data_IF_868960508370
#
_entry.id   IF_868960508370
#
_cell.length_a   1.000
_cell.length_b   1.000
_cell.length_c   1.000
_cell.angle_alpha   90.00
_cell.angle_beta   90.00
_cell.angle_gamma   90.00
#
_symmetry.space_group_name_H-M   'P 1'
#
loop_
_entity.id
_entity.type
_entity.pdbx_description
1 polymer ?
#
# COMPACT_ATOMS: atom_id res chain seq x y z
N UNK A 1 -17.99 6.91 -21.19
CA UNK A 1 -16.96 7.36 -20.00
C UNK A 1 -15.62 7.29 -20.66
N UNK A 2 -15.36 5.88 -21.68
CA UNK A 2 -14.10 5.72 -21.87
C UNK A 2 -13.35 7.11 -22.70
N UNK A 3 -13.57 7.03 -23.38
CA UNK A 3 -13.73 8.77 -24.15
C UNK A 3 -13.80 9.91 -23.82
N UNK A 4 -14.24 9.93 -21.99
CA UNK A 4 -14.17 11.60 -21.53
C UNK A 4 -12.85 11.38 -20.76
N UNK A 5 -12.32 10.30 -20.47
CA UNK A 5 -11.51 10.07 -19.63
C UNK A 5 -10.15 10.20 -20.34
N UNK A 6 -10.22 9.55 -21.96
CA UNK A 6 -9.25 9.85 -23.01
C UNK A 6 -8.99 11.45 -23.22
N UNK A 7 -9.82 12.06 -23.55
CA UNK A 7 -10.25 13.42 -23.18
C UNK A 7 -9.33 14.21 -21.96
N UNK A 8 -9.70 13.91 -20.60
CA UNK A 8 -9.05 14.08 -19.92
C UNK A 8 -7.83 13.91 -20.11
N UNK A 9 -7.43 12.69 -20.74
CA UNK A 9 -5.73 12.24 -20.27
C UNK A 9 -4.78 12.79 -21.54
N UNK A 10 -5.82 12.96 -22.87
CA UNK A 10 -5.49 13.88 -23.93
C UNK A 10 -5.35 15.71 -23.64
N UNK A 11 -6.05 15.94 -22.81
CA UNK A 11 -5.79 17.01 -21.76
C UNK A 11 -4.43 17.54 -21.02
N UNK A 12 -4.13 16.22 -19.92
CA UNK A 12 -3.77 16.60 -19.43
C UNK A 12 -2.15 15.95 -20.18
N UNK A 13 -2.00 14.94 -21.22
CA UNK A 13 -0.88 14.71 -21.59
C UNK A 13 -0.43 15.86 -22.63
N UNK A 14 -1.11 17.02 -23.14
CA UNK A 14 -0.34 17.89 -23.62
C UNK A 14 -0.13 18.67 -22.38
N UNK A 15 0.09 18.86 -21.04
CA UNK A 15 1.19 18.63 -20.23
C UNK A 15 1.98 18.32 -20.15
N UNK A 16 2.89 18.26 -20.90
CA UNK A 16 4.45 17.66 -21.00
C UNK A 16 4.81 16.69 -20.10
N UNK A 17 4.47 15.58 -19.59
CA UNK A 17 5.10 14.59 -18.81
C UNK A 17 6.54 15.26 -17.89
N UNK A 18 6.51 15.33 -17.37
CA UNK A 18 8.34 15.49 -16.63
C UNK A 18 8.71 14.75 -17.00
N UNK A 19 9.89 15.67 -17.45
CA UNK A 19 11.68 14.44 -17.89
C UNK A 19 11.83 14.60 -16.78
N UNK A 20 12.36 13.00 -16.52
CA UNK A 20 12.70 12.07 -15.21
C UNK A 20 13.84 12.48 -15.36
N UNK A 21 14.93 12.00 -16.32
CA UNK A 21 15.92 11.97 -16.71
C UNK A 21 17.04 13.42 -16.74
N UNK A 22 16.29 14.19 -17.51
CA UNK A 22 16.77 15.90 -17.18
C UNK A 22 15.78 17.08 -16.60
N UNK A 23 14.83 16.78 -16.21
CA UNK A 23 13.78 17.75 -15.46
C UNK A 23 14.04 18.13 -14.49
N UNK A 24 13.18 19.27 -13.75
CA UNK A 24 13.43 19.53 -12.70
C UNK A 24 13.14 18.33 -11.51
N UNK A 25 14.11 18.13 -10.63
CA UNK A 25 13.95 17.25 -9.87
C UNK A 25 12.75 17.66 -8.66
N UNK A 26 12.60 18.59 -8.57
CA UNK A 26 10.98 19.03 -7.48
C UNK A 26 9.74 19.07 -7.99
N UNK A 27 9.65 19.52 -9.40
CA UNK A 27 8.73 18.90 -10.22
C UNK A 27 7.86 17.70 -10.60
N UNK A 28 9.46 16.98 -10.89
CA UNK A 28 9.43 15.46 -11.16
C UNK A 28 8.37 14.77 -10.10
N UNK A 29 9.21 15.14 -8.73
CA UNK A 29 8.70 14.23 -7.19
C UNK A 29 7.49 14.66 -6.89
N UNK A 30 6.91 15.97 -7.29
CA UNK A 30 5.35 16.28 -6.99
C UNK A 30 4.43 16.02 -7.76
N UNK A 31 4.95 15.70 -8.80
CA UNK A 31 3.77 15.61 -10.47
C UNK A 31 3.77 13.77 -10.32
N UNK A 32 4.49 13.63 -9.76
CA UNK A 32 4.58 11.75 -9.64
C UNK A 32 3.89 11.07 -8.39
N UNK A 33 4.81 12.24 -6.99
CA UNK A 33 3.73 12.05 -5.80
C UNK A 33 2.55 12.14 -5.73
N UNK A 34 1.96 13.42 -5.62
CA UNK A 34 0.34 14.11 -5.54
C UNK A 34 -0.37 12.75 -5.82
N UNK A 35 -0.54 12.37 -7.81
CA UNK A 35 -1.66 11.53 -7.48
C UNK A 35 -1.32 10.02 -7.35
N UNK A 36 -0.21 9.72 -6.66
CA UNK A 36 -0.22 8.80 -5.73
C UNK A 36 -0.95 8.99 -4.16
N UNK A 37 -0.52 9.71 -3.89
CA UNK A 37 -1.16 10.33 -2.74
C UNK A 37 -2.97 10.57 -2.84
N UNK A 38 -2.85 10.91 -3.57
CA UNK A 38 -4.25 11.01 -4.14
C UNK A 38 -5.16 9.57 -3.98
N UNK A 39 -4.81 8.85 -4.87
CA UNK A 39 -4.76 7.65 -4.73
C UNK A 39 -5.00 6.71 -3.49
N UNK A 40 -4.35 6.25 -2.69
CA UNK A 40 -3.73 6.00 -1.61
C UNK A 40 -4.97 7.09 -0.72
N UNK A 41 -5.45 8.43 -0.24
CA UNK A 41 -6.67 8.93 -0.11
C UNK A 41 -7.91 8.03 -0.29
N UNK A 42 -8.21 7.94 -1.83
CA UNK A 42 -9.39 7.25 -2.17
C UNK A 42 -9.39 5.86 -1.50
N UNK A 43 -8.51 4.90 -1.58
CA UNK A 43 -8.31 3.80 -1.19
C UNK A 43 -8.93 4.02 0.53
N UNK A 44 -8.23 5.01 1.27
CA UNK A 44 -8.95 5.06 2.58
C UNK A 44 -10.32 5.66 2.65
N UNK A 45 -11.15 6.55 2.08
CA UNK A 45 -12.18 6.91 1.47
C UNK A 45 -13.46 5.54 1.73
N UNK A 46 -12.73 4.66 0.54
CA UNK A 46 -12.93 3.50 -0.16
C UNK A 46 -13.41 3.09 1.35
N UNK A 47 -12.46 2.46 2.05
CA UNK A 47 -12.64 1.82 3.27
C UNK A 47 -13.87 2.21 4.45
N UNK A 48 -13.83 3.31 4.73
CA UNK A 48 -14.40 4.30 5.15
C UNK A 48 -16.00 4.32 4.64
N UNK A 49 -16.05 4.31 3.29
CA UNK A 49 -17.60 4.18 2.84
C UNK A 49 -18.30 2.86 3.21
N UNK A 50 -17.69 1.49 2.50
CA UNK A 50 -17.84 0.13 2.51
C UNK A 50 -17.89 -0.12 4.29
N UNK A 51 -17.49 0.14 5.53
CA UNK A 51 -17.44 0.19 6.44
C UNK A 51 -18.66 1.09 7.19
N UNK A 52 -19.19 1.95 6.55
CA UNK A 52 -20.44 2.80 6.79
C UNK A 52 -21.57 2.13 6.30
N UNK A 53 -21.40 1.55 5.54
CA UNK A 53 -22.98 0.78 4.64
C UNK A 53 -23.05 -0.01 5.67
N UNK A 54 -21.73 -0.99 5.36
CA UNK A 54 -22.05 -2.16 6.08
C UNK A 54 -22.28 -2.54 7.43
N UNK A 55 -22.05 -1.37 8.10
CA UNK A 55 -22.46 -0.96 10.04
C UNK A 55 -23.70 -0.74 10.01
N UNK A 56 -24.58 -0.04 8.69
CA UNK A 56 -25.92 -0.31 8.76
C UNK A 56 -26.75 -1.43 8.94
N UNK A 57 -26.39 -2.40 8.43
CA UNK A 57 -26.99 -3.93 8.85
C UNK A 57 -26.70 -4.56 10.05
N UNK A 58 -26.41 -3.78 11.18
CA UNK A 58 -25.81 -4.54 12.02
C UNK A 58 -24.39 -4.83 12.93
N UNK A 59 -24.50 -5.39 14.12
CA UNK A 59 -22.94 -5.24 14.08
C UNK A 59 -22.37 -7.37 14.03
N UNK A 60 -23.43 -8.07 13.86
CA UNK A 60 -23.03 -9.19 12.84
C UNK A 60 -22.50 -9.41 11.54
N UNK A 61 -23.48 -8.73 10.73
CA UNK A 61 -22.85 -8.17 9.38
C UNK A 61 -21.54 -7.11 9.11
N UNK A 62 -20.97 -6.05 10.34
CA UNK A 62 -20.21 -5.42 9.93
C UNK A 62 -18.87 -6.35 11.05
N UNK A 63 -19.27 -7.20 11.19
CA UNK A 63 -17.94 -8.30 12.02
C UNK A 63 -17.00 -9.11 10.85
N UNK A 64 -17.90 -9.14 9.99
CA UNK A 64 -17.52 -10.25 8.40
C UNK A 64 -16.26 -9.56 7.41
N UNK A 65 -16.65 -7.94 7.24
CA UNK A 65 -15.02 -7.48 6.83
C UNK A 65 -14.15 -7.34 7.05
N UNK A 66 -14.52 -6.84 9.38
CA UNK A 66 -13.58 -6.95 9.82
C UNK A 66 -12.76 -8.02 10.11
N UNK A 67 -13.14 -9.60 10.38
CA UNK A 67 -12.42 -10.72 10.19
C UNK A 67 -12.00 -11.06 9.24
N UNK A 68 -12.32 -10.65 8.66
CA UNK A 68 -11.49 -10.68 6.75
C UNK A 68 -10.60 -9.86 6.58
N UNK A 69 -10.62 -9.05 6.81
CA UNK A 69 -9.40 -7.46 6.27
C UNK A 69 -8.53 -8.54 6.37
N UNK A 70 -7.90 -8.61 7.55
CA UNK A 70 -5.79 -9.63 7.42
C UNK A 70 -5.78 -10.25 6.59
N UNK A 71 -6.70 -11.55 6.31
CA UNK A 71 -6.58 -12.36 5.58
C UNK A 71 -6.26 -11.80 4.05
N UNK A 72 -7.69 -11.38 3.59
CA UNK A 72 -7.40 -10.29 2.72
C UNK A 72 -6.04 -9.67 2.22
N UNK A 73 -5.66 -8.75 3.68
CA UNK A 73 -4.80 -7.85 3.09
C UNK A 73 -3.18 -8.51 2.87
N UNK A 74 -2.88 -9.91 3.73
CA UNK A 74 -1.87 -10.85 3.38
C UNK A 74 -1.89 -11.39 2.10
N UNK A 75 -3.20 -11.90 1.64
CA UNK A 75 -3.02 -11.85 0.27
C UNK A 75 -2.70 -10.63 -0.75
N UNK A 76 -3.34 -9.43 -0.76
CA UNK A 76 -3.03 -8.45 -1.45
C UNK A 76 -1.35 -8.12 -1.33
N UNK A 77 -0.61 -8.51 0.12
CA UNK A 77 0.39 -7.67 0.22
C UNK A 77 1.62 -8.63 -0.85
N UNK A 78 0.91 -10.06 -1.05
CA UNK A 78 1.76 -10.48 -2.14
C UNK A 78 2.34 -9.71 -3.58
N UNK A 79 0.82 -9.68 -3.76
CA UNK A 79 0.56 -8.92 -5.39
C UNK A 79 1.35 -7.30 -5.28
N UNK A 80 1.27 -6.45 -4.25
CA UNK A 80 1.89 -5.55 -4.01
C UNK A 80 3.67 -5.45 -3.86
N UNK A 81 3.86 -6.71 -3.39
CA UNK A 81 5.37 -6.82 -3.36
C UNK A 81 5.91 -7.18 -5.00
N UNK A 82 4.72 -8.48 -5.54
CA UNK A 82 5.12 -8.32 -7.07
C UNK A 82 5.13 -6.93 -7.86
N UNK A 83 4.08 -6.28 -7.71
CA UNK A 83 4.31 -4.77 -8.53
C UNK A 83 5.23 -3.88 -8.45
N UNK A 84 6.44 -4.22 -6.99
CA UNK A 84 7.32 -3.65 -7.07
C UNK A 84 8.30 -4.17 -8.15
N UNK A 85 8.64 -5.22 -8.33
CA UNK A 85 9.48 -5.89 -9.83
C UNK A 85 9.09 -5.23 -10.79
N UNK A 86 7.87 -4.76 -11.05
CA UNK A 86 7.35 -4.54 -12.24
C UNK A 86 7.65 -2.95 -12.33
N UNK A 87 7.82 -2.12 -11.35
CA UNK A 87 8.26 -0.70 -11.02
C UNK A 87 9.62 -0.74 -11.93
N UNK A 88 10.21 -1.64 -11.15
CA UNK A 88 12.18 -1.35 -10.79
C UNK A 88 12.61 -1.49 -12.25
N UNK A 89 12.39 -2.90 -12.68
CA UNK A 89 12.72 -3.32 -13.95
C UNK A 89 11.86 -2.15 -14.78
N UNK A 90 10.71 -2.29 -15.27
CA UNK A 90 10.43 -1.02 -16.16
C UNK A 90 10.71 -0.05 -16.03
N UNK A 91 11.04 0.78 -15.01
CA UNK A 91 11.51 2.09 -14.67
C UNK A 91 13.35 1.86 -15.14
N UNK A 92 13.82 1.23 -15.28
CA UNK A 92 15.34 0.47 -15.01
C UNK A 92 15.43 0.17 -16.84
N UNK A 93 14.93 -0.49 -17.93
CA UNK A 93 14.49 -0.58 -19.02
C UNK A 93 14.08 0.83 -19.65
N UNK A 94 13.16 1.39 -19.29
CA UNK A 94 12.88 2.78 -19.65
C UNK A 94 13.84 3.59 -19.99
N UNK A 95 14.41 4.34 -18.48
CA UNK A 95 15.56 4.89 -18.50
C UNK A 95 17.00 4.47 -19.49
N UNK A 96 17.03 3.17 -19.45
CA UNK A 96 17.97 2.87 -20.48
C UNK A 96 17.70 2.66 -22.06
N UNK A 97 16.37 3.59 -22.50
CA UNK A 97 15.96 3.34 -23.51
C UNK A 97 15.18 1.65 -24.06
N UNK A 98 15.55 1.07 -23.61
CA UNK A 98 15.45 -0.25 -24.12
C UNK A 98 13.98 -0.65 -23.87
N UNK A 99 13.30 0.06 -25.02
CA UNK A 99 11.69 -0.15 -24.84
C UNK A 99 11.04 -1.68 -24.79
N UNK A 100 11.34 -2.17 -25.74
CA UNK A 100 11.16 -3.81 -26.40
C UNK A 100 11.17 -4.68 -25.33
N UNK A 101 12.57 -4.21 -24.46
CA UNK A 101 12.69 -5.05 -22.92
C UNK A 101 11.43 -4.66 -21.82
N UNK A 102 11.11 -3.21 -21.81
CA UNK A 102 10.15 -3.23 -21.04
C UNK A 102 8.69 -3.45 -21.28
N UNK A 103 8.75 -3.60 -22.58
CA UNK A 103 7.16 -4.13 -23.14
C UNK A 103 6.95 -5.94 -23.00
N UNK A 104 8.33 -6.85 -22.88
CA UNK A 104 8.63 -7.55 -22.46
C UNK A 104 7.80 -8.45 -21.38
N UNK A 105 8.65 -7.27 -20.21
CA UNK A 105 8.78 -7.05 -18.60
C UNK A 105 7.32 -7.11 -18.58
N UNK A 106 7.16 -6.42 -19.00
CA UNK A 106 5.25 -5.81 -18.83
C UNK A 106 4.09 -7.63 -19.28
N UNK A 107 4.49 -7.88 -19.79
CA UNK A 107 4.02 -8.96 -20.80
C UNK A 107 4.17 -10.20 -19.13
N UNK A 108 5.31 -10.24 -18.91
CA UNK A 108 5.59 -10.97 -18.13
C UNK A 108 5.18 -11.23 -16.74
N UNK A 109 5.15 -10.00 -16.18
CA UNK A 109 4.72 -8.78 -15.22
C UNK A 109 2.83 -10.01 -15.08
N UNK A 110 2.29 -9.43 -16.02
CA UNK A 110 0.84 -9.79 -16.27
C UNK A 110 1.06 -11.09 -15.83
N UNK A 111 1.82 -12.00 -16.77
CA UNK A 111 1.27 -13.50 -16.55
C UNK A 111 2.33 -14.01 -14.69
N UNK A 112 3.04 -13.46 -14.59
CA UNK A 112 3.49 -13.60 -13.09
C UNK A 112 2.27 -13.55 -12.32
N UNK A 113 1.56 -12.66 -12.30
CA UNK A 113 0.56 -11.70 -11.61
C UNK A 113 -0.71 -12.51 -11.93
N UNK A 114 -1.29 -12.99 -12.80
CA UNK A 114 -2.22 -13.77 -13.42
C UNK A 114 -2.17 -15.93 -12.66
N UNK A 115 -0.99 -16.03 -12.51
CA UNK A 115 -0.46 -17.16 -12.09
C UNK A 115 -0.69 -17.11 -10.72
N UNK A 116 0.03 -16.37 -10.18
CA UNK A 116 -0.31 -16.46 -8.58
C UNK A 116 -1.68 -16.05 -8.37
N UNK A 117 -2.34 -14.97 -8.79
CA UNK A 117 -3.22 -14.84 -8.09
C UNK A 117 -4.10 -15.91 -8.43
N UNK A 118 -4.33 -16.68 -9.39
CA UNK A 118 -4.81 -17.91 -9.48
C UNK A 118 -4.78 -19.25 -8.31
N UNK A 119 -3.53 -19.62 -8.57
CA UNK A 119 -2.93 -20.32 -7.58
C UNK A 119 -3.66 -19.61 -5.61
N UNK A 120 -3.16 -18.43 -5.63
CA UNK A 120 -3.73 -17.89 -4.36
C UNK A 120 -5.27 -18.16 -3.90
N UNK A 121 -5.82 -17.28 -5.05
CA UNK A 121 -7.46 -17.67 -4.72
C UNK A 121 -8.14 -18.86 -4.97
N UNK A 122 -7.75 -20.03 -5.68
CA UNK A 122 -8.33 -21.32 -5.65
C UNK A 122 -7.77 -22.11 -4.16
N UNK A 123 -6.44 -21.80 -3.77
CA UNK A 123 -5.79 -21.93 -2.76
C UNK A 123 -6.79 -21.80 -1.32
N UNK A 124 -7.43 -20.40 -1.29
CA UNK A 124 -7.59 -19.39 -0.41
C UNK A 124 -9.10 -19.93 -0.07
N UNK A 125 -9.89 -20.65 -1.40
CA UNK A 125 -11.19 -21.07 -1.51
C UNK A 125 -11.40 -22.68 -1.37
N UNK A 126 -10.15 -23.90 -1.62
CA UNK A 126 -10.09 -24.61 -0.87
C UNK A 126 -9.94 -24.71 0.74
N UNK A 127 -9.34 -24.26 1.15
CA UNK A 127 -9.03 -23.84 2.73
C UNK A 127 -9.51 -22.81 3.54
N UNK A 128 -10.68 -22.56 2.91
CA UNK A 128 -11.79 -21.09 2.86
C UNK A 128 -12.20 -22.00 4.35
N UNK A 129 -12.65 -22.50 4.57
CA UNK A 129 -13.59 -23.27 5.68
C UNK A 129 -12.24 -23.49 6.86
N UNK A 130 -10.94 -24.17 6.48
CA UNK A 130 -10.22 -24.44 7.51
C UNK A 130 -9.90 -22.97 8.07
N UNK A 131 -9.45 -22.14 7.33
CA UNK A 131 -8.74 -21.10 8.06
C UNK A 131 -9.71 -20.02 8.86
N UNK A 132 -11.13 -20.30 8.34
CA UNK A 132 -12.02 -19.97 9.33
C UNK A 132 -12.26 -20.52 10.56
N UNK A 133 -12.36 -22.09 10.57
CA UNK A 133 -12.15 -22.64 12.02
C UNK A 133 -10.58 -22.59 12.40
N UNK A 134 -9.99 -22.67 11.90
CA UNK A 134 -8.48 -21.73 12.72
C UNK A 134 -8.17 -20.98 13.11
N UNK A 135 -8.97 -19.92 12.79
CA UNK A 135 -9.75 -18.29 13.26
C UNK A 135 -10.66 -18.45 14.60
N UNK A 136 -11.01 -19.82 15.26
CA UNK A 136 -12.34 -19.92 15.26
C UNK A 136 -13.51 -19.14 15.34
N UNK A 137 -14.03 -18.36 13.81
CA UNK A 137 -14.51 -17.48 14.14
C UNK A 137 -16.23 -18.56 14.36
N UNK A 138 -17.08 -16.72 14.87
CA UNK A 138 -18.18 -17.51 15.69
C UNK A 138 -19.11 -17.95 14.39
N UNK A 139 -20.24 -18.75 15.00
CA UNK A 139 -20.95 -19.42 14.44
C UNK A 139 -22.07 -18.23 13.76
N UNK A 140 -22.26 -17.50 14.71
CA UNK A 140 -23.82 -16.24 14.51
C UNK A 140 -22.65 -14.81 12.92
N UNK A 141 -21.59 -15.01 12.99
CA UNK A 141 -21.37 -14.27 11.81
C UNK A 141 -20.21 -15.39 10.74
N UNK A 142 -20.84 -16.72 10.92
CA UNK A 142 -19.69 -17.49 10.02
C UNK A 142 -19.96 -17.11 8.67
N UNK A 143 -21.23 -17.47 8.88
CA UNK A 143 -21.70 -17.35 6.84
C UNK A 143 -21.09 -15.91 6.10
N UNK A 144 -21.61 -15.19 7.22
CA UNK A 144 -21.71 -13.31 6.85
C UNK A 144 -20.20 -13.22 6.09
N UNK A 145 -19.06 -13.30 6.99
CA UNK A 145 -17.13 -13.96 7.21
C UNK A 145 -17.34 -14.87 5.79
N UNK A 146 -17.46 -16.09 5.36
CA UNK A 146 -17.43 -17.08 4.44
C UNK A 146 -17.53 -16.63 3.09
N UNK A 147 -19.19 -16.04 3.12
CA UNK A 147 -19.31 -15.26 1.77
C UNK A 147 -18.49 -14.21 1.15
N UNK A 148 -18.31 -13.15 2.24
CA UNK A 148 -17.36 -12.40 2.08
C UNK A 148 -15.90 -12.33 1.73
N UNK A 149 -15.35 -13.58 2.19
CA UNK A 149 -13.72 -13.81 1.57
C UNK A 149 -13.72 -14.49 0.44
N UNK A 150 -15.03 -15.74 0.25
CA UNK A 150 -15.31 -16.31 -0.82
C UNK A 150 -15.30 -15.47 -2.27
N UNK A 151 -15.77 -14.56 -2.23
CA UNK A 151 -16.38 -13.56 -3.54
C UNK A 151 -15.37 -12.63 -3.73
N UNK A 152 -15.21 -12.48 -2.76
CA UNK A 152 -13.54 -11.61 -2.83
C UNK A 152 -12.15 -12.14 -3.12
N UNK A 153 -12.05 -13.46 -3.23
CA UNK A 153 -10.82 -14.94 -3.20
C UNK A 153 -11.59 -14.67 -5.41
N UNK A 154 -12.98 -14.93 -5.43
CA UNK A 154 -12.61 -14.92 -6.80
C UNK A 154 -12.53 -13.72 -7.94
N UNK A 155 -13.05 -12.45 -6.66
CA UNK A 155 -12.34 -10.91 -7.32
C UNK A 155 -10.25 -11.37 -7.55
N UNK A 156 -10.11 -11.86 -7.22
CA UNK A 156 -8.49 -11.18 -6.65
C UNK A 156 -7.93 -11.45 -8.12
N UNK A 157 -7.65 -12.08 -8.59
CA UNK A 157 -7.24 -12.34 -10.40
C UNK A 157 -7.36 -10.73 -11.32
N UNK A 158 -8.61 -10.57 -11.08
CA UNK A 158 -9.00 -8.92 -11.31
C UNK A 158 -8.18 -8.07 -10.91
N UNK A 159 -8.06 -8.06 -9.19
CA UNK A 159 -7.23 -6.95 -8.53
C UNK A 159 -5.53 -7.21 -8.84
N UNK A 160 -5.14 -8.26 -9.12
CA UNK A 160 -3.76 -8.53 -9.11
C UNK A 160 -3.14 -7.79 -10.75
N UNK A 161 -4.31 -8.18 -11.80
CA UNK A 161 -4.42 -6.86 -12.70
C UNK A 161 -4.53 -5.64 -12.45
N UNK A 162 -5.30 -5.07 -12.04
CA UNK A 162 -4.69 -3.92 -11.48
C UNK A 162 -3.51 -3.40 -11.24
N UNK A 163 -2.70 -4.37 -9.54
CA UNK A 163 -1.61 -3.87 -9.44
C UNK A 163 -0.89 -4.50 -10.34
N UNK A 164 -1.07 -5.37 -11.19
CA UNK A 164 0.26 -5.53 -12.06
C UNK A 164 0.36 -4.30 -13.38
N UNK A 165 -1.00 -3.32 -13.61
CA UNK A 165 -0.92 -2.17 -14.60
C UNK A 165 -0.16 -1.02 -13.69
N UNK A 166 -1.01 -0.81 -12.25
CA UNK A 166 -0.13 0.28 -11.54
C UNK A 166 1.33 0.25 -11.34
N UNK A 167 1.88 -1.05 -11.46
CA UNK A 167 3.44 -1.18 -11.38
C UNK A 167 3.92 -0.80 -12.62
N UNK A 168 3.55 -1.27 -14.07
CA UNK A 168 4.02 -1.17 -14.97
C UNK A 168 3.73 0.40 -15.26
N UNK A 169 2.52 1.07 -14.93
CA UNK A 169 2.50 2.74 -14.96
C UNK A 169 3.33 3.67 -14.50
N UNK A 170 3.71 2.97 -13.22
CA UNK A 170 4.43 3.90 -12.54
C UNK A 170 6.06 3.35 -12.82
N UNK A 171 6.44 2.34 -12.90
CA UNK A 171 7.94 2.18 -13.93
C UNK A 171 7.98 3.13 -15.30
N UNK A 172 6.45 3.41 -16.00
CA UNK A 172 6.88 4.44 -17.46
C UNK A 172 6.99 5.90 -16.62
N UNK A 173 6.70 6.53 -15.49
CA UNK A 173 6.39 7.25 -14.82
C UNK A 173 4.85 8.17 -15.01
N UNK A 174 4.03 7.28 -15.19
CA UNK A 174 2.73 7.52 -14.92
C UNK A 174 2.57 7.47 -14.04
N UNK A 175 1.81 8.02 -12.76
CA UNK A 175 0.89 7.96 -11.68
C UNK A 175 -0.89 8.19 -11.81
N UNK A 176 -0.91 8.80 -12.81
CA UNK A 176 -2.20 9.67 -12.77
C UNK A 176 -2.64 8.95 -13.75
N UNK A 177 -3.09 8.26 -14.33
CA UNK A 177 -3.57 7.25 -14.74
C UNK A 177 -4.09 5.89 -13.85
N UNK A 178 -3.27 5.25 -13.01
CA UNK A 178 -3.71 4.24 -12.07
C UNK A 178 -4.44 5.45 -11.08
N UNK A 179 -4.68 6.27 -10.46
CA UNK A 179 -4.91 7.08 -9.82
C UNK A 179 -6.55 7.54 -10.44
N UNK A 180 -6.54 7.45 -11.69
CA UNK A 180 -7.72 8.00 -12.00
C UNK A 180 -8.47 6.61 -12.43
N UNK A 181 -8.10 5.43 -12.42
CA UNK A 181 -8.65 4.20 -12.45
C UNK A 181 -8.96 4.25 -10.99
N UNK A 182 -8.18 4.02 -10.18
CA UNK A 182 -8.53 3.95 -8.72
C UNK A 182 -10.00 4.91 -8.30
N UNK A 183 -10.66 6.53 -8.97
CA UNK A 183 -11.58 7.11 -8.43
C UNK A 183 -12.14 6.69 -9.48
N UNK A 184 -12.11 5.56 -10.53
CA UNK A 184 -13.41 5.23 -10.72
C UNK A 184 -13.65 3.62 -10.04
N UNK A 185 -12.79 3.51 -9.59
CA UNK A 185 -12.62 2.09 -8.68
C UNK A 185 -13.97 2.27 -7.36
N UNK A 186 -12.78 3.44 -6.34
CA UNK A 186 -13.82 4.04 -5.37
C UNK A 186 -15.51 4.53 -6.10
N UNK A 187 -15.66 5.14 -6.92
CA UNK A 187 -16.65 5.88 -7.57
C UNK A 187 -17.76 4.49 -7.66
N UNK A 188 -17.17 3.98 -8.70
CA UNK A 188 -18.41 2.79 -8.52
C UNK A 188 -18.88 1.92 -7.55
N UNK A 189 -17.73 1.79 -6.15
CA UNK A 189 -17.76 1.04 -5.28
C UNK A 189 -19.12 1.64 -4.57
N UNK A 190 -18.92 2.93 -4.02
CA UNK A 190 -19.63 4.13 -3.15
C UNK A 190 -21.19 3.83 -3.82
N UNK A 191 -21.46 3.78 -4.87
CA UNK A 191 -22.67 4.07 -5.65
C UNK A 191 -23.47 2.48 -5.54
N UNK A 192 -22.33 1.45 -6.04
CA UNK A 192 -23.02 0.34 -5.95
C UNK A 192 -23.51 -0.22 -4.68
N UNK A 193 -22.56 -0.20 -3.57
CA UNK A 193 -22.56 -0.67 -1.73
C UNK A 193 -24.56 -0.68 -1.50
N UNK A 194 -24.98 1.05 -1.41
CA UNK A 194 -26.19 0.58 -1.28
C UNK A 194 -27.59 -0.06 -2.00
N UNK A 195 -27.23 0.24 -3.32
CA UNK A 195 -28.30 -0.99 -4.03
C UNK A 195 -27.98 -2.65 -4.06
N UNK A 196 -26.81 -2.73 -3.75
CA UNK A 196 -26.68 -3.82 -3.44
C UNK A 196 -26.40 -4.72 -2.42
N UNK A 197 -26.29 -3.75 -1.19
CA UNK A 197 -26.25 -4.31 0.11
C UNK A 197 -27.87 -3.95 1.09
N UNK A 198 -28.61 -2.91 0.48
CA UNK A 198 -30.15 -3.16 1.18
C UNK A 198 -31.12 -3.87 0.24
N UNK A 199 -30.66 -3.66 -1.39
CA UNK A 199 -31.37 -4.79 -2.50
C UNK A 199 -32.49 -3.00 -2.76
N UNK A 200 -32.27 -2.20 -3.15
CA UNK A 200 -32.74 -1.10 -3.65
C UNK A 200 -32.91 -1.02 -4.93
N UNK A 201 -33.91 -0.63 -5.56
CA UNK A 201 -34.81 -0.82 -6.96
C UNK A 201 -34.96 -1.56 -7.48
N UNK A 202 -34.08 -2.10 -8.14
CA UNK A 202 -34.42 -3.68 -8.89
C UNK A 202 -33.54 -5.03 -8.41
N UNK A 203 -32.32 -4.26 -7.43
CA UNK A 203 -31.47 -5.20 -6.83
C UNK A 203 -31.63 -5.93 -5.60
N UNK A 204 -31.82 -7.27 -5.36
CA UNK A 204 -32.29 -8.05 -4.56
C UNK A 204 -31.39 -7.45 -3.12
N UNK A 205 -31.82 -7.72 -2.15
CA UNK A 205 -31.14 -7.19 -0.81
C UNK A 205 -30.01 -8.46 -0.76
N UNK A 206 -29.07 -8.08 -0.73
CA UNK A 206 -28.01 -9.28 -0.43
C UNK A 206 -26.59 -9.09 0.71
N UNK A 207 -26.95 -7.86 1.60
CA UNK A 207 -26.07 -8.02 3.02
C UNK A 207 -24.93 -7.40 2.42
N UNK A 208 -23.86 -8.23 3.62
CA UNK A 208 -22.55 -8.53 3.25
C UNK A 208 -22.20 -8.49 2.01
N UNK A 209 -23.19 -9.71 1.69
CA UNK A 209 -22.58 -10.16 0.11
C UNK A 209 -22.18 -9.36 -0.96
N UNK A 210 -23.56 -8.74 -0.90
CA UNK A 210 -24.04 -7.14 -1.43
C UNK A 210 -22.46 -6.44 -1.63
N UNK A 211 -21.66 -6.20 -0.39
CA UNK A 211 -20.72 -5.20 -0.43
C UNK A 211 -19.52 -6.42 -1.21
N UNK A 212 -19.25 -7.20 -1.13
CA UNK A 212 -18.10 -7.84 -1.67
C UNK A 212 -18.06 -8.17 -3.77
N UNK A 213 -19.47 -7.77 -3.60
CA UNK A 213 -19.82 -8.03 -4.96
C UNK A 213 -19.09 -6.63 -5.87
N UNK A 214 -20.30 -5.86 -5.08
CA UNK A 214 -20.07 -4.27 -5.48
C UNK A 214 -18.68 -4.37 -5.34
N UNK A 215 -17.90 -4.53 -4.49
CA UNK A 215 -16.27 -4.70 -4.93
C UNK A 215 -15.67 -5.26 -5.90
N UNK A 216 -15.57 -6.47 -5.74
CA UNK A 216 -15.28 -7.28 -7.13
C UNK A 216 -15.71 -6.75 -8.73
N UNK A 217 -16.74 -6.08 -8.85
CA UNK A 217 -17.94 -5.84 -9.72
C UNK A 217 -16.47 -4.10 -10.37
N UNK A 218 -16.65 -3.76 -9.08
CA UNK A 218 -15.95 -2.22 -9.60
C UNK A 218 -14.51 -2.43 -9.67
N UNK A 219 -13.87 -3.24 -9.51
CA UNK A 219 -12.43 -3.90 -9.93
C UNK A 219 -12.32 -4.40 -11.29
N UNK A 220 -13.71 -5.02 -11.37
CA UNK A 220 -13.82 -5.98 -12.92
C UNK A 220 -13.99 -4.98 -14.30
N UNK A 221 -14.35 -3.70 -13.81
CA UNK A 221 -14.86 -2.84 -14.68
C UNK A 221 -13.72 -2.41 -14.86
N UNK A 222 -13.39 -1.63 -14.09
CA UNK A 222 -11.44 -1.01 -13.97
C UNK A 222 -10.43 -2.08 -14.82
N UNK A 223 -10.72 -3.43 -14.37
CA UNK A 223 -9.73 -4.46 -15.21
C UNK A 223 -10.20 -4.21 -16.99
N UNK A 224 -11.30 -3.94 -17.14
CA UNK A 224 -11.56 -3.59 -18.49
C UNK A 224 -11.07 -2.68 -18.90
N UNK A 225 -11.30 -1.42 -18.22
CA UNK A 225 -11.04 -0.41 -18.65
C UNK A 225 -9.52 -0.62 -19.00
N UNK A 226 -8.52 -1.28 -18.10
CA UNK A 226 -7.26 -1.49 -18.10
C UNK A 226 -6.96 -2.40 -19.16
N UNK A 227 -7.47 -2.98 -19.86
CA UNK A 227 -7.34 -3.74 -21.22
C UNK A 227 -7.78 -3.04 -22.27
N UNK A 228 -8.49 -2.47 -22.49
CA UNK A 228 -8.77 -1.05 -23.64
C UNK A 228 -7.70 -0.51 -23.60
N UNK A 229 -7.13 -0.30 -22.28
CA UNK A 229 -5.60 0.99 -22.58
C UNK A 229 -4.22 0.27 -23.11
N UNK A 230 -4.35 -0.63 -22.87
CA UNK A 230 -3.30 -1.44 -22.72
C UNK A 230 -2.98 -1.92 -24.44
N UNK A 231 -4.77 -2.13 -24.59
CA UNK A 231 -4.32 -2.71 -26.18
C UNK A 231 -4.45 -0.96 -27.11
N UNK A 232 -4.46 -0.22 -26.54
CA UNK A 232 -4.31 1.26 -27.44
C UNK A 232 -3.32 2.34 -26.87
N UNK A 233 -2.59 1.46 -26.20
CA UNK A 233 -1.51 2.08 -25.54
C UNK A 233 -0.34 2.51 -26.87
N UNK A 234 0.07 4.02 -26.41
CA UNK A 234 1.03 4.49 -27.75
C UNK A 234 2.69 4.34 -26.96
N UNK A 235 2.35 4.17 -25.61
CA UNK A 235 3.73 4.02 -24.61
C UNK A 235 4.42 2.53 -24.37
N UNK A 236 3.47 1.82 -24.42
CA UNK A 236 3.83 0.24 -23.71
C UNK A 236 3.21 -0.63 -24.69
N UNK A 237 3.54 -1.18 -26.23
CA UNK A 237 2.85 -2.33 -26.82
C UNK A 237 3.31 -3.91 -26.12
N UNK A 238 2.33 -4.12 -25.39
CA UNK A 238 1.96 -5.37 -25.04
C UNK A 238 1.30 -6.25 -26.35
N UNK A 239 2.24 -7.18 -26.48
CA UNK A 239 1.84 -8.21 -27.17
C UNK A 239 1.25 -9.62 -26.71
N UNK A 240 0.89 -10.50 -27.37
CA UNK A 240 0.19 -11.77 -26.91
C UNK A 240 1.56 -12.84 -26.90
N UNK A 241 2.46 -12.70 -27.59
CA UNK A 241 3.72 -13.10 -27.99
C UNK A 241 4.63 -12.67 -26.29
N UNK A 242 4.55 -11.61 -26.05
CA UNK A 242 5.20 -11.37 -24.44
C UNK A 242 4.37 -11.96 -23.20
N UNK A 243 3.61 -12.74 -23.44
CA UNK A 243 2.61 -13.12 -22.30
C UNK A 243 3.12 -14.53 -22.14
N UNK A 244 3.73 -15.29 -23.50
CA UNK A 244 4.32 -16.45 -23.23
C UNK A 244 5.15 -16.67 -22.46
N UNK A 245 5.73 -17.30 -21.13
CA UNK A 245 6.86 -17.44 -20.26
C UNK A 245 7.89 -17.31 -20.52
N UNK A 246 8.90 -16.89 -19.92
CA UNK A 246 10.01 -17.04 -20.09
C UNK A 246 10.55 -16.80 -18.71
N UNK A 247 11.19 -18.05 -18.44
CA UNK A 247 12.18 -18.16 -17.23
C UNK A 247 12.84 -17.35 -16.75
N UNK A 248 13.80 -16.55 -17.61
CA UNK A 248 14.84 -15.66 -17.29
C UNK A 248 14.60 -14.36 -16.86
N UNK A 249 13.56 -13.90 -17.08
CA UNK A 249 12.65 -12.80 -16.52
C UNK A 249 11.54 -13.20 -15.67
N UNK A 250 10.90 -13.93 -15.38
CA UNK A 250 9.99 -14.63 -14.41
C UNK A 250 11.34 -14.52 -13.21
N UNK A 251 12.51 -15.10 -13.52
CA UNK A 251 13.57 -15.35 -12.02
C UNK A 251 14.13 -13.82 -11.73
N UNK A 252 13.63 -13.04 -12.98
CA UNK A 252 14.15 -11.77 -12.15
C UNK A 252 12.78 -10.96 -10.94
N UNK A 253 12.04 -10.88 -11.93
CA UNK A 253 10.39 -10.75 -11.22
C UNK A 253 10.40 -11.25 -9.96
N UNK A 254 10.73 -12.88 -9.69
CA UNK A 254 10.75 -13.21 -8.66
C UNK A 254 11.34 -12.97 -7.42
N UNK A 255 13.26 -12.79 -7.93
CA UNK A 255 13.78 -12.33 -6.99
C UNK A 255 13.95 -11.15 -6.43
N UNK A 256 12.96 -10.09 -7.30
CA UNK A 256 12.83 -8.53 -6.75
C UNK A 256 11.16 -8.50 -5.74
N UNK A 257 10.35 -9.56 -6.18
CA UNK A 257 8.82 -9.42 -5.77
C UNK A 257 9.13 -9.96 -4.68
N UNK A 258 9.58 -11.56 -4.50
CA UNK A 258 9.52 -12.04 -3.11
C UNK A 258 9.85 -11.63 -1.69
N UNK A 259 10.99 -10.74 -2.12
CA UNK A 259 11.27 -10.06 -0.58
C UNK A 259 10.51 -9.09 -0.53
N UNK A 260 9.88 -8.26 -1.12
CA UNK A 260 9.12 -6.95 -1.00
C UNK A 260 7.82 -7.51 -0.35
N UNK A 261 7.08 -8.88 -1.15
CA UNK A 261 5.96 -9.11 -0.84
C UNK A 261 5.91 -9.94 0.44
N UNK A 262 7.16 -10.52 1.36
CA UNK A 262 7.52 -11.09 2.54
C UNK A 262 7.76 -9.87 3.53
N UNK A 263 8.06 -8.74 3.29
CA UNK A 263 8.21 -7.81 3.83
C UNK A 263 6.61 -6.69 4.12
N UNK A 264 5.95 -6.77 3.34
CA UNK A 264 4.74 -6.41 3.35
C UNK A 264 3.72 -7.16 4.21
N UNK A 265 3.85 -8.30 3.55
CA UNK A 265 3.37 -9.70 4.25
C UNK A 265 3.53 -10.17 5.72
N UNK A 266 4.72 -9.44 6.13
CA UNK A 266 5.22 -9.76 7.66
C UNK A 266 4.97 -8.74 8.42
N UNK A 267 4.91 -7.83 8.16
CA UNK A 267 4.24 -6.38 8.91
C UNK A 267 2.68 -6.61 8.93
N UNK A 268 2.00 -6.97 8.47
CA UNK A 268 0.33 -7.78 8.34
C UNK A 268 0.51 -8.17 9.97
N UNK A 269 1.15 -9.41 9.41
CA UNK A 269 1.17 -10.43 11.28
C UNK A 269 1.64 -9.59 12.28
N UNK A 270 2.84 -9.06 12.37
CA UNK A 270 3.19 -8.12 13.47
C UNK A 270 2.09 -6.99 14.47
N UNK A 271 1.52 -6.77 13.51
CA UNK A 271 0.20 -5.80 13.67
C UNK A 271 -0.41 -6.17 14.62
N UNK A 272 -0.58 -7.65 14.44
CA UNK A 272 -2.24 -8.62 15.16
C UNK A 272 -1.68 -8.60 16.43
N UNK A 273 -0.13 -8.85 16.69
CA UNK A 273 0.92 -8.64 18.08
C UNK A 273 0.54 -7.65 18.97
N UNK A 274 0.56 -6.71 17.90
CA UNK A 274 0.88 -5.64 18.52
C UNK A 274 -0.75 -4.84 19.29
N UNK A 275 -1.66 -5.37 18.38
CA UNK A 275 -3.53 -4.92 19.15
C UNK A 275 -3.55 -5.84 20.14
N UNK A 276 -2.74 -6.99 20.13
CA UNK A 276 -2.95 -7.85 21.40
C UNK A 276 -2.28 -7.09 22.61
N UNK A 277 -1.12 -6.34 22.39
CA UNK A 277 -0.58 -5.85 24.05
C UNK A 277 -1.09 -4.60 24.26
N UNK A 278 -1.82 -4.17 23.01
CA UNK A 278 -2.72 -2.73 23.33
C UNK A 278 -4.14 -3.22 24.47
N UNK A 279 -4.45 -4.21 24.26
CA UNK A 279 -6.69 -4.50 24.21
C UNK A 279 -5.70 -5.12 25.71
N UNK A 280 -4.63 -5.81 26.45
CA UNK A 280 -4.54 -5.54 27.45
C UNK A 280 -4.89 -4.76 28.82
N UNK A 281 -4.55 -3.32 28.01
CA UNK A 281 -4.72 -2.48 28.93
C UNK A 281 -5.85 -1.11 28.74
N UNK A 282 -7.54 -2.38 28.32
CA UNK A 282 -8.56 -1.37 28.67
C UNK A 282 -8.52 -0.83 27.28
N UNK A 283 -10.10 -0.56 27.52
CA UNK A 283 -10.95 0.21 26.48
C UNK A 283 -10.29 1.83 25.89
N UNK A 284 -10.21 2.62 27.05
CA UNK A 284 -9.40 4.00 26.78
C UNK A 284 -8.40 3.83 26.26
N UNK A 285 -7.18 3.06 26.43
CA UNK A 285 -6.22 2.88 25.49
C UNK A 285 -6.30 2.46 24.12
N UNK A 286 -7.33 1.26 24.18
CA UNK A 286 -7.58 1.09 22.54
C UNK A 286 -8.44 2.29 21.97
N UNK A 287 -8.87 3.18 22.09
CA UNK A 287 -9.77 4.02 21.95
C UNK A 287 -8.33 5.24 21.49
N UNK A 288 -7.45 5.75 22.52
CA UNK A 288 -6.80 6.00 22.83
C UNK A 288 -5.17 5.92 21.65
N UNK A 289 -4.95 4.00 21.21
CA UNK A 289 -4.63 4.21 20.04
C UNK A 289 -5.02 4.52 18.44
N UNK A 290 -6.58 3.54 18.62
CA UNK A 290 -7.09 3.97 17.41
C UNK A 290 -7.22 5.38 16.66
N UNK A 291 -7.18 6.12 17.48
CA UNK A 291 -6.97 7.56 17.22
C UNK A 291 -5.74 8.37 16.82
N UNK A 292 -4.79 7.40 17.50
CA UNK A 292 -3.71 7.77 17.41
C UNK A 292 -2.90 7.55 16.02
N UNK A 293 -3.19 6.24 15.96
CA UNK A 293 -2.89 5.48 15.01
C UNK A 293 -3.38 6.22 13.62
N UNK A 294 -4.77 6.52 13.30
CA UNK A 294 -4.95 6.96 12.34
C UNK A 294 -4.32 8.09 11.71
N UNK A 295 -3.99 9.09 12.76
CA UNK A 295 -3.61 10.39 12.79
C UNK A 295 -2.28 10.47 11.99
N UNK A 296 -1.27 8.91 12.76
CA UNK A 296 0.06 9.07 12.11
C UNK A 296 -0.44 8.08 10.59
N UNK A 297 -1.03 7.50 10.18
CA UNK A 297 -1.47 7.03 8.34
C UNK A 297 -1.73 8.29 7.95
N UNK A 298 -2.37 9.47 7.92
CA UNK A 298 -2.63 10.64 7.78
C UNK A 298 -1.46 11.14 6.93
N UNK A 299 -0.38 11.17 8.67
CA UNK A 299 0.53 11.52 7.97
C UNK A 299 2.05 11.35 7.27
N UNK A 300 1.54 9.57 7.01
CA UNK A 300 2.47 8.99 6.21
C UNK A 300 1.92 9.20 4.60
N UNK A 301 0.93 9.41 4.38
CA UNK A 301 0.53 9.39 2.88
C UNK A 301 1.24 10.37 2.16
N UNK A 302 1.94 11.26 2.38
CA UNK A 302 2.79 12.00 1.89
C UNK A 302 4.14 11.14 1.74
N UNK A 303 4.84 10.83 2.50
CA UNK A 303 5.77 9.78 2.71
C UNK A 303 5.95 8.56 1.80
N UNK A 304 4.53 7.97 1.82
CA UNK A 304 3.86 6.51 1.17
C UNK A 304 4.19 7.04 -0.63
N UNK A 305 3.35 8.37 -1.11
CA UNK A 305 3.18 8.91 -2.30
C UNK A 305 4.82 9.35 -3.17
N UNK A 306 5.45 10.32 -2.03
CA UNK A 306 7.26 10.72 -2.56
C UNK A 306 7.95 9.52 -2.53
N UNK A 307 7.72 8.22 -1.64
CA UNK A 307 8.61 7.08 -1.86
C UNK A 307 8.18 6.04 -3.50
N UNK A 308 7.11 6.62 -3.41
CA UNK A 308 6.71 5.48 -4.82
C UNK A 308 7.08 6.55 -6.22
N UNK A 309 6.99 7.69 -5.99
CA UNK A 309 7.71 8.48 -7.60
C UNK A 309 9.45 8.26 -7.09
N UNK A 310 10.28 8.14 -5.97
CA UNK A 310 11.45 8.20 -5.94
C UNK A 310 12.01 7.17 -6.36
N UNK A 311 10.79 5.58 -6.54
CA UNK A 311 11.38 4.34 -7.17
C UNK A 311 11.20 4.18 -8.46
N UNK A 312 9.86 5.46 -8.91
CA UNK A 312 10.05 5.30 -10.50
C UNK A 312 11.35 5.90 -11.04
N UNK A 313 11.82 7.34 -10.52
CA UNK A 313 12.43 8.49 -10.73
C UNK A 313 14.01 7.61 -10.88
N UNK A 314 13.99 6.88 -9.27
CA UNK A 314 15.59 6.20 -9.32
C UNK A 314 16.14 5.53 -10.27
N UNK A 315 14.89 4.33 -10.76
CA UNK A 315 14.93 3.48 -11.28
C UNK A 315 15.31 3.70 -12.93
N UNK A 316 14.32 4.74 -13.59
CA UNK A 316 15.27 5.12 -14.77
C UNK A 316 16.15 6.01 -14.91
N UNK A 317 16.66 6.61 -13.24
CA UNK A 317 18.18 7.05 -13.69
C UNK A 317 19.03 5.94 -13.31
N UNK A 318 18.77 5.44 -12.85
CA UNK A 318 19.54 3.72 -12.84
C UNK A 318 19.91 3.03 -14.11
N UNK A 319 18.46 3.13 -14.77
CA UNK A 319 18.99 2.60 -16.37
C UNK A 319 19.48 3.40 -16.82
N UNK A 320 19.48 4.82 -17.28
CA UNK A 320 20.29 5.75 -17.47
C UNK A 320 21.63 6.16 -17.22
N UNK A 321 22.02 5.18 -16.66
CA UNK A 321 23.41 5.37 -15.76
C UNK A 321 23.84 6.62 -14.96
N UNK A 322 22.57 7.23 -14.89
CA UNK A 322 23.08 8.68 -13.89
C UNK A 322 22.51 8.81 -12.36
N UNK A 323 23.49 8.09 -11.66
CA UNK A 323 23.64 7.75 -10.70
C UNK A 323 23.68 8.57 -9.81
N UNK A 324 24.59 9.79 -10.00
CA UNK A 324 24.62 11.19 -9.26
C UNK A 324 22.75 11.87 -9.53
N UNK A 325 22.22 11.66 -10.20
CA UNK A 325 21.17 12.41 -9.89
C UNK A 325 20.12 11.62 -9.39
N UNK A 326 20.48 10.43 -9.43
CA UNK A 326 19.31 9.07 -8.24
C UNK A 326 19.66 9.63 -7.17
N UNK A 327 20.87 10.01 -6.39
CA UNK A 327 21.49 10.20 -5.16
C UNK A 327 20.59 11.72 -5.05
N UNK A 328 21.05 13.06 -5.64
CA UNK A 328 20.47 13.88 -5.35
C UNK A 328 18.95 13.66 -5.38
N UNK A 329 17.75 13.18 -6.32
CA UNK A 329 16.40 12.62 -5.66
C UNK A 329 16.23 12.17 -4.70
N UNK A 330 16.90 11.66 -4.20
CA UNK A 330 17.01 11.07 -2.67
C UNK A 330 16.97 11.55 -1.63
N UNK A 331 17.80 12.66 -2.01
CA UNK A 331 18.05 13.56 -0.79
C UNK A 331 16.90 15.21 -0.86
N UNK A 332 16.94 15.15 -1.77
CA UNK A 332 15.50 15.94 -1.99
C UNK A 332 13.98 15.79 -1.35
N UNK A 333 14.56 14.26 -2.04
CA UNK A 333 12.52 13.84 -1.51
C UNK A 333 12.93 13.63 0.32
N UNK A 334 14.12 12.90 0.63
CA UNK A 334 14.32 12.89 2.27
C UNK A 334 13.91 14.29 3.09
N UNK A 335 14.33 15.33 2.51
CA UNK A 335 14.33 17.23 2.93
C UNK A 335 12.82 17.67 2.84
N UNK A 336 12.15 17.31 1.63
CA UNK A 336 10.61 16.99 1.34
C UNK A 336 9.77 16.14 2.89
N UNK A 337 9.88 15.15 2.89
CA UNK A 337 9.47 14.22 3.89
C UNK A 337 9.52 14.65 5.27
N UNK A 338 10.59 15.37 5.72
CA UNK A 338 11.22 15.37 6.44
C UNK A 338 10.88 16.58 7.17
N UNK A 339 10.84 17.82 6.11
CA UNK A 339 10.39 19.10 6.39
C UNK A 339 8.55 19.24 7.00
N UNK A 340 7.67 17.83 5.65
CA UNK A 340 6.07 17.65 5.89
C UNK A 340 6.12 17.15 7.49
N UNK A 341 6.87 15.92 7.74
CA UNK A 341 6.47 15.11 8.66
C UNK A 341 6.99 16.05 10.00
N UNK A 342 8.32 16.68 9.79
CA UNK A 342 8.40 17.63 10.98
C UNK A 342 7.02 18.69 11.53
N UNK A 343 6.77 19.64 10.54
CA UNK A 343 5.54 20.36 10.80
C UNK A 343 4.65 19.51 11.53
N UNK A 344 3.99 18.44 10.66
CA UNK A 344 2.62 17.35 11.27
C UNK A 344 2.85 16.71 12.42
N UNK A 345 4.31 16.34 12.90
CA UNK A 345 4.54 15.91 14.50
C UNK A 345 4.89 17.30 15.16
N UNK A 346 5.27 18.50 15.02
CA UNK A 346 5.07 19.58 15.76
C UNK A 346 3.45 19.56 16.21
N UNK A 347 2.81 20.02 15.26
CA UNK A 347 1.09 19.99 15.18
C UNK A 347 0.75 18.92 16.13
N UNK A 348 0.82 17.48 16.27
CA UNK A 348 0.70 16.80 16.41
C UNK A 348 0.52 16.88 18.38
N UNK A 349 1.90 16.62 18.47
CA UNK A 349 2.82 17.02 19.44
C UNK A 349 2.06 18.35 20.56
N UNK A 350 1.68 19.37 20.02
CA UNK A 350 1.17 20.60 20.44
C UNK A 350 -0.66 20.60 21.09
N UNK A 351 -1.20 19.54 19.84
CA UNK A 351 -2.61 19.84 20.05
C UNK A 351 -3.31 18.36 19.61
N UNK A 352 -2.51 17.21 20.01
CA UNK A 352 -3.30 16.10 19.24
C UNK A 352 -3.83 15.88 20.47
N UNK A 353 -3.86 15.98 21.65
CA UNK A 353 -4.88 15.88 22.95
C UNK A 353 -6.15 16.59 22.56
N UNK A 354 -6.46 17.71 21.70
CA UNK A 354 -7.35 18.39 21.68
C UNK A 354 -8.73 17.15 20.23
N UNK A 355 -7.36 17.32 19.32
CA UNK A 355 -7.67 15.77 18.50
C UNK A 355 -8.55 14.95 18.77
N UNK A 356 -7.74 14.12 20.15
CA UNK A 356 -8.24 12.93 20.69
C UNK A 356 -9.94 13.31 21.79
N UNK A 357 -9.67 14.74 22.60
CA UNK A 357 -10.77 15.00 22.86
C UNK A 357 -11.82 15.53 21.56
N UNK A 358 -11.71 16.03 20.58
CA UNK A 358 -12.86 16.05 19.69
C UNK A 358 -13.30 14.70 19.05
N UNK A 359 -12.74 13.79 19.04
CA UNK A 359 -13.42 12.12 18.79
C UNK A 359 -14.02 11.98 20.31
N UNK A 360 -13.45 12.10 21.33
CA UNK A 360 -14.10 11.04 22.26
C UNK A 360 -13.64 11.91 23.91
N UNK A 361 -14.63 12.47 24.04
CA UNK A 361 -14.80 13.57 25.56
C UNK A 361 -14.71 12.77 26.80
N UNK A 362 -13.54 11.47 26.78
CA UNK A 362 -13.45 10.93 27.95
C UNK A 362 -12.19 11.65 28.69
N UNK A 363 -11.80 11.18 29.79
CA UNK A 363 -10.50 11.99 30.78
C UNK A 363 -9.70 11.04 30.29
N UNK A 364 -9.74 9.52 30.53
CA UNK A 364 -8.53 8.54 30.50
C UNK A 364 -8.04 8.46 29.26
N UNK A 365 -9.33 8.22 28.07
CA UNK A 365 -8.92 8.44 26.58
C UNK A 365 -8.36 9.72 26.33
N UNK A 366 -8.46 10.72 27.02
CA UNK A 366 -7.32 11.95 26.15
C UNK A 366 -6.35 11.75 27.01
N UNK A 367 -5.86 11.27 28.65
CA UNK A 367 -4.93 11.30 29.09
C UNK A 367 -3.78 10.42 28.54
N UNK A 368 -4.41 8.98 27.71
CA UNK A 368 -3.73 8.37 27.31
C UNK A 368 -3.18 8.73 25.58
N UNK A 369 -3.98 9.56 25.30
CA UNK A 369 -4.31 10.51 24.05
C UNK A 369 -2.86 11.51 23.92
N UNK A 370 -3.37 12.06 24.66
CA UNK A 370 -1.86 12.82 24.98
C UNK A 370 -0.62 12.23 25.15
N UNK A 371 -0.57 11.34 25.92
CA UNK A 371 1.02 10.20 26.34
C UNK A 371 1.38 10.31 24.82
N UNK A 372 0.60 9.33 23.83
CA UNK A 372 0.95 9.09 22.39
C UNK A 372 1.63 10.37 21.65
N UNK A 373 0.81 11.34 21.77
CA UNK A 373 0.90 12.45 20.90
C UNK A 373 2.34 13.09 21.46
N UNK A 374 2.39 12.79 22.92
CA UNK A 374 3.72 13.62 23.24
C UNK A 374 5.19 12.40 22.63
N UNK A 375 4.92 11.58 22.42
CA UNK A 375 5.75 10.35 22.54
C UNK A 375 5.84 9.98 20.96
N UNK A 376 5.49 9.69 19.94
CA UNK A 376 5.13 9.08 18.92
C UNK A 376 5.67 9.93 17.72
N UNK A 377 4.72 10.96 17.99
CA UNK A 377 4.85 11.69 16.27
C UNK A 377 6.36 12.06 15.83
N UNK A 378 7.14 12.58 16.78
CA UNK A 378 9.01 13.16 16.28
C UNK A 378 9.29 11.71 15.56
N UNK A 379 9.19 10.68 15.92
CA UNK A 379 9.61 9.28 15.52
C UNK A 379 9.34 8.74 14.08
N UNK A 380 8.14 9.76 13.76
CA UNK A 380 7.33 9.18 12.33
C UNK A 380 8.25 10.31 11.23
N UNK A 381 9.36 10.72 11.25
CA UNK A 381 10.44 11.65 10.44
C UNK A 381 11.31 10.84 10.02
N UNK A 382 11.60 9.57 10.87
CA UNK A 382 12.74 8.69 11.24
C UNK A 382 12.30 7.35 10.37
N UNK A 383 11.03 7.62 10.20
CA UNK A 383 9.98 6.21 9.58
C UNK A 383 9.67 6.83 8.11
N UNK A 384 9.44 8.17 7.94
CA UNK A 384 9.21 8.68 6.59
C UNK A 384 10.64 8.77 5.91
N UNK A 385 11.74 8.76 6.47
CA UNK A 385 13.28 8.49 6.37
C UNK A 385 13.40 7.56 5.36
N UNK A 386 12.92 6.11 6.22
CA UNK A 386 12.91 4.75 6.03
C UNK A 386 12.39 4.30 4.68
N UNK A 387 10.86 5.24 4.90
CA UNK A 387 10.02 5.25 3.76
C UNK A 387 10.98 5.65 2.27
N UNK A 388 11.29 6.60 2.14
CA UNK A 388 12.20 7.37 1.23
C UNK A 388 13.01 6.25 0.65
N UNK A 389 13.94 5.66 1.32
CA UNK A 389 15.12 4.93 0.97
C UNK A 389 14.19 3.34 0.79
N UNK A 390 13.75 2.63 1.49
CA UNK A 390 12.83 1.94 1.06
C UNK A 390 12.42 2.31 -0.87
N UNK A 391 12.01 3.31 -1.43
CA UNK A 391 11.74 3.65 -2.31
C UNK A 391 12.59 3.75 -3.25
N UNK A 392 14.10 3.95 -2.69
CA UNK A 392 15.33 3.97 -3.50
C UNK A 392 15.72 2.20 -3.66
N UNK A 393 15.53 1.71 -2.72
CA UNK A 393 15.80 0.46 -2.68
C UNK A 393 14.63 -0.34 -3.61
N UNK A 394 13.90 -0.52 -3.49
CA UNK A 394 12.63 -0.77 -4.79
C UNK A 394 13.08 -0.21 -6.05
N UNK A 395 13.26 0.95 -6.31
CA UNK A 395 13.79 1.40 -7.57
C UNK A 395 14.76 0.95 -8.23
N UNK A 396 16.10 0.78 -7.37
CA UNK A 396 16.65 0.01 -7.89
C UNK A 396 16.97 -1.53 -7.97
N UNK A 397 15.40 -2.59 -7.37
CA UNK A 397 15.47 -3.43 -7.57
C UNK A 397 15.88 -4.34 -6.59
N UNK A 398 16.70 -4.00 -5.47
CA UNK A 398 17.52 -4.53 -4.29
C UNK A 398 16.40 -4.53 -3.61
N UNK A 399 15.48 -5.39 -3.69
CA UNK A 399 14.38 -5.32 -2.26
C UNK A 399 14.42 -5.90 -0.87
N UNK A 400 15.56 -7.09 -0.80
CA UNK A 400 16.10 -7.77 0.15
C UNK A 400 16.67 -6.38 1.54
N UNK A 401 17.26 -5.46 1.22
CA UNK A 401 17.44 -3.93 2.14
C UNK A 401 15.62 -3.85 3.29
N UNK A 402 14.69 -3.69 1.95
CA UNK A 402 13.04 -3.21 2.21
C UNK A 402 12.77 -4.42 3.24
N UNK A 403 12.94 -5.99 3.00
CA UNK A 403 12.25 -6.38 3.36
C UNK A 403 13.26 -6.84 5.09
N UNK A 404 14.40 -6.69 5.35
CA UNK A 404 15.10 -6.22 6.39
C UNK A 404 14.49 -5.58 7.07
N UNK A 405 14.59 -4.02 6.72
CA UNK A 405 14.10 -2.40 7.15
C UNK A 405 12.60 -2.99 8.24
N UNK A 406 11.85 -2.81 7.11
CA UNK A 406 10.35 -3.57 7.16
C UNK A 406 9.89 -4.57 8.26
N UNK A 407 10.63 -5.71 8.60
CA UNK A 407 10.58 -6.90 9.48
C UNK A 407 11.28 -6.75 9.97
N UNK A 408 12.84 -5.98 10.62
CA UNK A 408 13.43 -5.50 11.33
C UNK A 408 12.78 -4.29 12.54
N UNK A 409 11.41 -3.77 12.09
CA UNK A 409 11.56 -2.70 12.66
C UNK A 409 10.35 -2.83 13.92
N UNK A 410 9.40 -4.41 13.03
CA UNK A 410 8.42 -4.70 13.56
C UNK A 410 8.62 -5.96 14.44
N UNK A 411 9.15 -7.24 13.85
CA UNK A 411 9.48 -8.70 14.57
C UNK A 411 10.54 -8.10 15.71
N UNK A 412 11.64 -7.41 15.26
CA UNK A 412 12.92 -7.30 15.94
C UNK A 412 12.76 -6.25 16.78
N UNK A 413 12.39 -5.34 16.37
CA UNK A 413 12.40 -3.52 17.51
C UNK A 413 10.93 -3.61 18.08
N UNK A 414 9.81 -3.25 17.76
CA UNK A 414 9.01 -2.95 18.09
C UNK A 414 8.13 -3.67 19.14
N UNK A 415 8.05 -5.43 18.56
CA UNK A 415 7.58 -5.67 19.44
C UNK A 415 8.04 -6.49 20.76
N UNK A 416 9.07 -6.74 20.37
CA UNK A 416 10.04 -7.27 21.65
C UNK A 416 10.37 -5.63 22.88
N UNK A 417 10.32 -4.85 22.25
CA UNK A 417 10.80 -3.16 22.69
C UNK A 417 9.29 -3.14 23.55
N UNK A 418 8.13 -3.22 22.76
CA UNK A 418 6.85 -2.89 23.55
C UNK A 418 6.63 -3.67 24.54
N UNK A 419 6.97 -5.10 25.00
CA UNK A 419 6.33 -6.45 25.38
C UNK A 419 7.43 -5.60 27.08
N UNK A 420 9.01 -5.44 26.08
CA UNK A 420 9.77 -5.62 27.36
C UNK A 420 9.32 -4.29 28.54
N UNK A 421 9.02 -2.97 27.60
CA UNK A 421 8.59 -2.06 28.37
C UNK A 421 7.47 -1.90 29.11
N UNK A 422 6.34 -2.31 28.58
CA UNK A 422 4.99 -2.18 29.19
C UNK A 422 4.36 -3.65 29.88
N UNK A 423 5.51 -4.54 30.06
CA UNK A 423 4.60 -5.40 30.49
C UNK A 423 6.07 -6.40 31.74
N UNK A 424 7.93 -5.74 31.21
CA UNK A 424 8.67 -6.23 32.16
C UNK A 424 9.09 -4.90 33.13
N UNK A 425 9.18 -4.28 32.62
CA UNK A 425 9.33 -2.53 33.50
C UNK A 425 8.07 -1.83 33.87
N UNK A 426 6.91 -2.27 33.56
CA UNK A 426 5.66 -1.80 34.30
C UNK A 426 5.45 -0.42 33.48
N UNK A 427 5.77 -0.18 32.81
CA UNK A 427 5.41 1.20 32.34
C UNK A 427 3.93 1.51 31.47
N UNK A 428 3.31 0.18 32.02
CA UNK A 428 2.04 -0.19 30.71
C UNK A 428 2.07 0.24 29.57
N UNK A 429 0.79 0.81 29.39
CA UNK A 429 0.71 1.45 28.37
C UNK A 429 1.70 2.58 27.05
N UNK A 430 2.21 3.07 27.92
CA UNK A 430 2.93 4.09 27.63
C UNK A 430 4.39 3.33 27.18
N UNK A 431 4.74 2.06 27.81
CA UNK A 431 5.90 1.45 26.81
C UNK A 431 5.86 0.80 25.51
N UNK A 432 4.25 0.43 25.31
CA UNK A 432 3.86 0.68 23.88
C UNK A 432 4.52 1.57 23.12
N UNK A 433 4.00 2.95 23.52
CA UNK A 433 4.75 3.96 22.65
C UNK A 433 5.82 4.53 22.64
N UNK A 434 6.76 4.04 23.70
CA UNK A 434 8.36 3.89 23.76
C UNK A 434 8.85 2.98 22.66
N UNK A 435 8.18 1.69 22.85
CA UNK A 435 8.28 1.02 21.44
C UNK A 435 8.04 1.34 19.96
N UNK A 436 6.86 1.74 19.75
CA UNK A 436 7.03 2.59 18.59
C UNK A 436 7.27 3.48 18.20
N UNK A 437 8.24 4.77 19.38
CA UNK A 437 8.84 5.51 18.99
C UNK A 437 10.85 4.81 18.66
N UNK A 438 11.06 4.19 19.11
CA UNK A 438 12.13 3.57 19.64
C UNK A 438 12.56 2.56 17.56
N UNK A 439 11.24 1.93 17.73
CA UNK A 439 11.27 0.91 16.48
C UNK A 439 11.88 1.75 15.07
N UNK A 440 10.66 2.92 15.44
CA UNK A 440 10.90 4.14 14.16
C UNK A 440 12.51 4.43 14.00
N UNK A 441 12.78 5.01 15.28
CA UNK A 441 14.09 5.62 14.68
C UNK A 441 15.23 4.45 14.52
N UNK A 442 15.18 3.62 15.08
CA UNK A 442 15.69 2.00 14.91
C UNK A 442 15.72 1.83 13.45
N UNK A 443 14.45 1.64 12.61
CA UNK A 443 14.13 1.15 11.53
C UNK A 443 15.21 2.26 10.15
N UNK A 444 15.00 3.71 10.77
CA UNK A 444 15.27 5.00 10.05
C UNK A 444 16.70 4.17 10.24
N UNK A 445 17.49 4.39 11.10
CA UNK A 445 18.79 4.33 10.97
C UNK A 445 19.16 3.10 10.33
N UNK A 446 18.91 2.27 10.62
CA UNK A 446 19.10 0.82 10.01
C UNK A 446 18.89 0.95 8.45
N UNK A 447 17.64 1.50 7.63
CA UNK A 447 17.42 1.78 6.87
C UNK A 447 18.78 2.95 6.19
N UNK A 448 19.17 3.82 6.49
CA UNK A 448 20.64 4.68 6.42
C UNK A 448 21.62 4.16 6.16
N UNK A 449 22.04 3.26 7.16
CA UNK A 449 22.94 2.38 7.15
C UNK A 449 23.36 1.87 5.96
N UNK A 450 21.77 0.41 5.60
CA UNK A 450 22.19 0.48 4.26
C UNK A 450 22.16 1.23 2.91
N UNK A 451 21.44 2.45 3.32
CA UNK A 451 21.54 3.30 1.85
C UNK A 451 23.15 3.71 1.59
N UNK A 452 23.88 3.95 2.50
CA UNK A 452 25.30 4.64 2.45
C UNK A 452 26.02 3.82 2.08
N UNK A 453 26.04 1.99 2.45
CA UNK A 453 26.32 1.12 1.81
C UNK A 453 26.64 0.82 0.08
N UNK A 454 25.64 1.65 -0.87
CA UNK A 454 25.78 1.99 -1.78
C UNK A 454 25.61 1.40 -2.79
N UNK A 455 25.28 -0.17 -2.44
CA UNK A 455 25.05 -1.18 -2.89
C UNK A 455 23.72 -1.03 -4.17
N UNK A 456 22.90 -0.33 -3.70
CA UNK A 456 21.63 0.45 -4.45
C UNK A 456 22.02 0.82 -6.03
N UNK A 457 23.02 1.64 -5.99
CA UNK A 457 23.29 2.44 -6.63
C UNK A 457 23.60 1.71 -8.01
N UNK A 458 23.88 0.40 -8.02
CA UNK A 458 23.98 -0.83 -8.99
C UNK A 458 23.02 -0.99 -10.30
N UNK A 459 22.83 -0.93 -11.26
CA UNK A 459 21.73 -1.23 -11.90
C UNK A 459 21.35 -2.95 -12.05
N UNK A 460 19.97 -3.38 -12.16
CA UNK A 460 20.03 -5.10 -11.74
C UNK A 460 19.49 -5.51 -13.55
N UNK A 461 19.60 -4.72 -14.83
CA UNK A 461 19.72 -4.58 -15.68
C UNK A 461 20.67 -4.69 -16.91
N UNK A 462 20.95 -5.57 -17.59
CA UNK A 462 22.49 -6.36 -18.45
C UNK A 462 21.83 -5.47 -19.73
#
# INVERSE_FOLDING_TARGET
MVDIIMKIKEIVANNKRPDLLYGSILKSLVLLSVPVMLSNFSHTLFNLVDAFWVGKLGKEAFSAPTISFPIIFFIISFGSGLSVAATALIAQYTGAGKKDKSEIIAGQVITVMLFFSLVISTLGIIFLNNILSFLKVPTSVWNYTHQYIFIILLGMPVYFIFIAYQGIRFGLGDTFTPMLIQFIVVGLNIILDPFLIFGIWIFPRLDVKGAAIATVFSRAVAAIVIIYWIVRDREINIKLKHLIPNFNYIGKILKIGLPASLGQSGTSLGFILMISFVNRFGASVISAFGIGNRIVILAMLPAMGIASAVATIVGQNLGADNIKRAVKIIWYAMAMVASILLIWSTFTFVLGQYVVKFFINNEEVIFYGKEFFKIVPYSTVFFGLAFIMNGAFQGSGHTVPVMIVTLSRLWVFRIPISYFLAFKLNYGAKGIWWGFFISNVLAGILAYVIFISGKWKHKIIN
#
